data_IF_211842324240
#
_entry.id   IF_211842324240
#
_cell.length_a   1.000
_cell.length_b   1.000
_cell.length_c   1.000
_cell.angle_alpha   90.00
_cell.angle_beta   90.00
_cell.angle_gamma   90.00
#
_symmetry.space_group_name_H-M   'P 1'
#
loop_
_entity.id
_entity.type
_entity.pdbx_description
1 polymer ?
#
# COMPACT_ATOMS: atom_id res chain seq x y z
N UNK A 1 0.03 3.19 19.05
CA UNK A 1 1.48 3.20 18.47
C UNK A 1 2.22 2.19 17.51
N UNK A 2 2.52 1.10 18.71
CA UNK A 2 3.02 0.18 17.48
C UNK A 2 2.09 -0.50 16.81
N UNK A 3 0.96 -1.10 17.40
CA UNK A 3 0.11 -1.32 16.82
C UNK A 3 -0.11 -0.79 15.32
N UNK A 4 -0.66 0.27 15.24
CA UNK A 4 -0.82 1.32 13.94
C UNK A 4 0.56 0.74 12.94
N UNK A 5 1.28 1.03 13.41
CA UNK A 5 2.77 0.30 12.89
C UNK A 5 2.82 -0.87 12.12
N UNK A 6 2.47 -1.45 12.73
CA UNK A 6 2.40 -2.65 12.32
C UNK A 6 1.11 -3.03 11.11
N UNK A 7 -0.04 -2.61 11.47
CA UNK A 7 -1.37 -2.78 10.59
C UNK A 7 -0.76 -2.16 8.85
N UNK A 8 0.23 -0.97 9.47
CA UNK A 8 0.61 -0.33 8.19
C UNK A 8 1.77 -1.08 7.15
N UNK A 9 2.81 -1.23 8.14
CA UNK A 9 3.76 -2.58 7.58
C UNK A 9 2.72 -3.89 6.80
N UNK A 10 1.94 -4.37 7.65
CA UNK A 10 1.43 -5.37 6.91
C UNK A 10 0.83 -4.88 5.57
N UNK A 11 -0.21 -4.05 5.38
CA UNK A 11 -0.77 -3.06 4.40
C UNK A 11 0.29 -2.98 2.92
N UNK A 12 1.56 -2.58 3.59
CA UNK A 12 2.25 -2.36 2.60
C UNK A 12 3.03 -3.21 2.37
N UNK A 13 3.25 -4.29 2.79
CA UNK A 13 4.21 -5.84 2.51
C UNK A 13 2.69 -6.30 1.65
N UNK A 14 1.87 -6.79 1.74
CA UNK A 14 0.66 -7.69 1.42
C UNK A 14 0.63 -7.16 0.07
N UNK A 15 0.58 -5.85 -0.01
CA UNK A 15 0.16 -4.95 -1.29
C UNK A 15 1.52 -5.58 -2.20
N UNK A 16 3.04 -5.66 -1.60
CA UNK A 16 4.04 -5.83 -2.14
C UNK A 16 4.51 -7.38 -2.96
N UNK A 17 3.52 -8.06 -1.92
CA UNK A 17 3.39 -9.40 -2.52
C UNK A 17 2.27 -9.47 -3.93
N UNK A 18 1.40 -8.71 -3.92
CA UNK A 18 0.34 -9.31 -5.01
C UNK A 18 0.77 -8.45 -6.15
N UNK A 19 1.98 -7.94 -5.83
CA UNK A 19 2.70 -6.92 -7.20
C UNK A 19 4.02 -7.47 -7.33
N UNK A 20 4.78 -8.66 -6.94
CA UNK A 20 6.00 -9.60 -7.01
C UNK A 20 4.88 -10.47 -7.62
N UNK A 21 3.88 -11.16 -7.34
CA UNK A 21 3.25 -12.63 -7.93
C UNK A 21 2.06 -12.05 -8.69
N UNK A 22 2.15 -12.12 -9.80
CA UNK A 22 0.80 -11.55 -10.61
C UNK A 22 -0.30 -12.23 -10.58
N UNK A 23 0.78 -14.12 -10.75
CA UNK A 23 -0.24 -15.40 -10.64
C UNK A 23 -0.62 -15.55 -9.72
N UNK A 24 -0.21 -14.99 -8.15
CA UNK A 24 -1.14 -15.56 -6.78
C UNK A 24 -2.64 -15.58 -6.84
N UNK A 25 -3.34 -16.66 -6.27
CA UNK A 25 -4.34 -17.31 -6.31
C UNK A 25 -5.25 -17.31 -5.40
N UNK A 26 -5.10 -16.40 -4.44
CA UNK A 26 -5.92 -16.12 -3.32
C UNK A 26 -6.96 -15.20 -3.77
N UNK A 27 -7.44 -14.78 -4.66
CA UNK A 27 -8.62 -13.99 -4.00
C UNK A 27 -8.56 -12.63 -4.07
N UNK A 28 -7.08 -12.06 -3.51
CA UNK A 28 -7.26 -10.92 -2.57
C UNK A 28 -7.65 -11.02 -1.31
N UNK A 29 -7.60 -12.20 -0.78
CA UNK A 29 -7.92 -12.54 0.78
C UNK A 29 -6.86 -11.83 1.50
N UNK A 30 -5.80 -11.94 1.27
CA UNK A 30 -4.76 -11.09 2.13
C UNK A 30 -4.91 -10.04 2.16
N UNK A 31 -5.06 -9.11 0.99
CA UNK A 31 -5.85 -8.15 0.85
C UNK A 31 -6.90 -7.07 1.90
N UNK A 32 -7.89 -8.22 1.38
CA UNK A 32 -9.04 -7.82 2.36
C UNK A 32 -8.79 -7.76 4.23
N UNK A 33 -8.00 -8.33 4.33
CA UNK A 33 -7.22 -8.56 5.82
C UNK A 33 -6.41 -7.32 6.24
N UNK A 34 -6.16 -6.54 5.22
CA UNK A 34 -5.48 -5.80 5.80
C UNK A 34 -5.83 -4.41 5.07
N UNK A 35 -7.11 -4.09 4.40
CA UNK A 35 -7.72 -2.72 4.17
C UNK A 35 -8.77 -3.21 4.51
N UNK A 36 -9.83 -1.99 4.29
CA UNK A 36 -11.29 -2.01 4.77
C UNK A 36 -11.80 -0.53 3.69
N UNK A 37 -13.12 -0.63 3.44
CA UNK A 37 -13.97 0.02 2.66
C UNK A 37 -13.47 0.24 1.40
N UNK A 38 -13.37 1.59 1.03
CA UNK A 38 -12.73 2.21 -0.14
C UNK A 38 -11.62 1.50 -0.78
N UNK A 39 -10.87 1.45 0.14
CA UNK A 39 -9.16 1.46 -0.09
C UNK A 39 -9.34 -0.64 -0.27
N UNK A 40 -9.86 -0.85 0.06
CA UNK A 40 -10.08 -2.61 -0.25
C UNK A 40 -10.30 -2.30 -1.80
N UNK A 41 -11.18 -1.92 -2.54
CA UNK A 41 -11.49 -2.05 -3.75
C UNK A 41 -10.51 -0.95 -4.61
N UNK A 42 -10.10 0.34 -3.99
CA UNK A 42 -9.13 0.84 -4.72
C UNK A 42 -7.67 -0.19 -4.78
N UNK A 43 -7.30 -0.56 -3.60
CA UNK A 43 -5.94 -1.53 -3.67
C UNK A 43 -5.97 -2.71 -5.07
N UNK A 44 -7.48 -3.51 -4.96
CA UNK A 44 -7.58 -4.74 -5.71
C UNK A 44 -7.31 -4.10 -7.07
N UNK A 45 -7.80 -2.89 -7.31
CA UNK A 45 -8.51 -2.06 -9.11
C UNK A 45 -7.18 -2.47 -9.52
N UNK A 46 -6.22 -1.34 -8.57
CA UNK A 46 -4.44 -0.89 -9.14
C UNK A 46 -4.00 -1.85 -9.41
N UNK A 47 -3.97 -3.36 -8.69
CA UNK A 47 -3.35 -4.42 -8.75
C UNK A 47 -3.93 -5.37 -9.87
N UNK A 48 -4.90 -5.20 -10.11
CA UNK A 48 -5.91 -6.02 -10.88
C UNK A 48 -5.22 -5.27 -12.16
N UNK A 49 -5.43 -4.02 -12.53
CA UNK A 49 -5.32 -3.57 -13.43
C UNK A 49 -3.38 -3.77 -13.92
N UNK A 50 -2.45 -4.16 -12.92
CA UNK A 50 -1.17 -3.85 -13.53
C UNK A 50 -0.99 -5.66 -13.50
N UNK A 51 -1.82 -6.26 -13.36
CA UNK A 51 -1.82 -7.70 -14.22
C UNK A 51 -2.38 -7.89 -15.58
N UNK A 52 -3.57 -7.29 -15.90
CA UNK A 52 -4.14 -6.56 -17.27
C UNK A 52 -2.83 -5.96 -18.15
N UNK A 53 -2.15 -5.27 -17.57
CA UNK A 53 -0.67 -4.86 -18.11
C UNK A 53 0.39 -5.46 -18.27
N UNK A 54 0.26 -6.75 -18.04
CA UNK A 54 1.18 -7.83 -17.74
C UNK A 54 3.07 -6.89 -16.85
N UNK A 55 2.31 -6.32 -16.03
CA UNK A 55 3.23 -5.62 -14.80
C UNK A 55 3.57 -6.42 -13.47
N UNK A 56 4.77 -6.54 -12.83
CA UNK A 56 5.09 -6.71 -12.03
C UNK A 56 6.13 -6.13 -11.11
N UNK A 57 6.41 -6.40 -10.03
CA UNK A 57 7.64 -5.10 -9.43
C UNK A 57 8.41 -6.35 -8.94
N UNK A 58 9.96 -6.07 -9.13
CA UNK A 58 11.22 -6.87 -8.70
C UNK A 58 12.01 -5.61 -8.06
N UNK A 59 12.56 -5.85 -6.34
CA UNK A 59 13.21 -4.86 -5.74
C UNK A 59 12.31 -4.85 -4.87
N UNK A 60 12.36 -3.67 -3.97
CA UNK A 60 11.57 -2.86 -3.32
C UNK A 60 11.18 -1.53 -2.93
N UNK A 61 10.35 -1.02 -2.49
CA UNK A 61 10.54 0.39 -2.07
C UNK A 61 11.05 0.59 -0.70
N UNK A 62 11.59 1.82 -0.04
CA UNK A 62 12.21 2.09 0.83
C UNK A 62 10.83 3.14 1.51
N UNK A 63 10.89 2.66 2.56
CA UNK A 63 10.19 3.59 3.29
C UNK A 63 10.71 4.57 4.65
N UNK A 64 10.48 5.69 4.46
CA UNK A 64 11.24 6.86 4.79
C UNK A 64 10.43 7.75 6.06
N UNK A 65 10.90 8.48 6.70
CA UNK A 65 10.19 9.53 7.39
C UNK A 65 8.77 9.12 7.84
N UNK A 66 9.00 8.00 8.42
CA UNK A 66 7.37 7.35 9.03
C UNK A 66 6.66 8.37 10.24
N UNK A 67 5.97 8.87 9.89
CA UNK A 67 5.03 9.44 11.68
C UNK A 67 3.70 8.75 11.47
N UNK A 68 3.09 8.81 12.46
CA UNK A 68 1.71 8.16 12.92
C UNK A 68 1.52 9.60 13.71
N UNK A 69 0.11 10.06 13.32
CA UNK A 69 -0.79 10.78 14.06
C UNK A 69 -1.11 10.38 15.09
N UNK A 70 -1.29 10.85 16.31
CA UNK A 70 -2.17 10.37 17.57
C UNK A 70 -3.61 9.88 17.14
N UNK A 71 -4.09 8.73 17.54
CA UNK A 71 -5.29 7.95 17.15
C UNK A 71 -6.58 8.77 17.51
N UNK A 72 -7.68 9.22 16.87
CA UNK A 72 -8.83 10.01 17.13
C UNK A 72 -10.10 9.23 16.86
N UNK A 73 -10.96 9.23 17.57
CA UNK A 73 -12.07 8.95 17.91
C UNK A 73 -13.64 9.63 16.99
N UNK A 74 -13.80 9.06 16.03
CA UNK A 74 -15.24 10.35 15.38
C UNK A 74 -16.83 9.89 16.31
N UNK A 75 -17.39 10.69 15.66
CA UNK A 75 -18.85 10.43 16.03
C UNK A 75 -19.45 9.02 16.22
N UNK A 76 -18.91 8.34 14.83
CA UNK A 76 -19.62 6.79 15.39
C UNK A 76 -19.01 6.05 16.05
N UNK A 77 -17.83 6.47 16.21
CA UNK A 77 -17.02 5.68 17.07
C UNK A 77 -16.03 4.77 16.67
N UNK A 78 -15.75 5.45 15.27
CA UNK A 78 -14.88 4.58 14.44
C UNK A 78 -13.60 5.43 15.18
N UNK A 79 -12.47 4.66 15.81
CA UNK A 79 -11.19 5.26 15.74
C UNK A 79 -10.12 4.73 14.56
N UNK A 80 -9.56 5.79 14.18
CA UNK A 80 -8.54 6.16 13.28
C UNK A 80 -7.41 6.71 13.54
N UNK A 81 -6.44 6.58 12.59
CA UNK A 81 -5.00 7.08 12.37
C UNK A 81 -4.31 7.49 11.32
N UNK A 82 -3.23 8.39 11.43
CA UNK A 82 -2.89 8.52 9.87
C UNK A 82 -1.51 8.44 9.99
N UNK A 83 -1.39 7.75 8.94
CA UNK A 83 0.34 7.01 8.48
C UNK A 83 0.96 8.10 7.78
N UNK A 84 1.24 9.04 7.80
CA UNK A 84 2.07 9.77 7.13
C UNK A 84 4.21 9.32 6.39
N UNK A 85 4.30 9.15 5.12
CA UNK A 85 5.52 8.48 5.13
C UNK A 85 6.38 9.00 3.86
N UNK A 86 7.20 9.11 3.49
CA UNK A 86 7.86 8.75 2.46
C UNK A 86 8.45 7.41 1.71
N UNK A 87 7.51 7.48 0.12
CA UNK A 87 7.62 5.90 -0.64
C UNK A 87 8.90 6.57 -1.41
N UNK A 88 10.01 6.16 -1.30
CA UNK A 88 11.37 5.88 -2.39
C UNK A 88 11.73 4.86 -3.02
N UNK A 89 10.76 4.94 -4.55
CA UNK A 89 11.12 3.39 -5.40
C UNK A 89 12.35 3.27 -5.88
N UNK A 90 13.81 4.25 -5.41
CA UNK A 90 14.29 4.04 -6.17
C UNK A 90 15.03 2.48 -6.72
N UNK A 91 14.87 1.69 -5.65
CA UNK A 91 15.03 0.43 -5.59
C UNK A 91 13.80 -0.34 -6.25
N UNK A 92 12.90 0.00 -6.64
CA UNK A 92 12.15 -1.02 -7.51
C UNK A 92 11.81 -0.39 -9.21
N UNK A 93 11.92 -1.78 -9.49
CA UNK A 93 12.12 -2.05 -10.95
C UNK A 93 10.23 -3.12 -11.20
N UNK A 94 9.78 -2.58 -12.80
CA UNK A 94 9.00 -2.87 -13.19
C UNK A 94 8.83 -3.53 -14.28
N UNK A 95 8.42 -4.91 -14.07
CA UNK A 95 8.89 -6.11 -15.27
C UNK A 95 7.98 -6.11 -15.83
N UNK A 96 7.86 -6.05 -17.39
CA UNK A 96 6.82 -6.66 -18.12
C UNK A 96 6.82 -8.53 -18.07
N UNK A 97 5.98 -9.05 -17.78
CA UNK A 97 5.81 -10.67 -17.36
C UNK A 97 5.79 -11.13 -18.87
N UNK A 98 5.51 -11.10 -20.05
CA UNK A 98 5.51 -11.29 -21.57
C UNK A 98 6.87 -11.08 -22.07
N UNK A 99 7.73 -9.83 -21.78
CA UNK A 99 8.75 -10.20 -22.49
C UNK A 99 10.46 -10.17 -21.17
N UNK A 100 9.59 -10.11 -20.13
CA UNK A 100 11.16 -10.26 -18.53
C UNK A 100 11.86 -8.86 -19.01
N UNK A 101 11.66 -7.55 -19.19
CA UNK A 101 12.46 -6.83 -19.51
C UNK A 101 11.63 -5.78 -18.79
N UNK A 102 12.46 -5.15 -18.38
CA UNK A 102 12.45 -3.81 -17.37
C UNK A 102 12.07 -2.56 -18.37
N UNK A 103 10.76 -2.18 -17.25
CA UNK A 103 9.74 -1.05 -18.10
C UNK A 103 10.68 0.04 -17.24
N UNK A 104 11.03 1.13 -18.48
CA UNK A 104 12.33 2.61 -17.54
C UNK A 104 10.94 3.22 -17.07
N UNK A 105 10.90 3.70 -15.38
CA UNK A 105 10.20 4.36 -14.77
C UNK A 105 10.80 5.80 -15.78
N UNK A 106 9.91 6.70 -15.47
CA UNK A 106 9.74 7.62 -15.99
C UNK A 106 10.01 8.87 -15.03
N UNK A 107 9.26 8.66 -14.11
CA UNK A 107 9.17 9.45 -13.10
C UNK A 107 10.61 8.93 -11.58
N UNK A 108 11.72 9.70 -11.47
CA UNK A 108 12.43 9.86 -10.53
C UNK A 108 12.07 10.23 -8.91
N UNK A 109 11.06 10.62 -8.91
CA UNK A 109 10.56 11.78 -8.30
C UNK A 109 9.65 10.49 -6.58
N UNK A 110 9.86 10.82 -5.48
CA UNK A 110 9.78 10.01 -3.73
C UNK A 110 7.86 10.60 -4.56
N UNK A 111 7.27 9.76 -3.79
CA UNK A 111 5.91 9.73 -2.97
C UNK A 111 5.91 10.03 -1.61
N UNK A 112 5.13 11.30 -1.86
CA UNK A 112 4.78 11.56 -0.25
C UNK A 112 3.24 11.11 -0.28
N UNK A 113 2.92 9.93 0.85
CA UNK A 113 1.70 9.14 1.03
C UNK A 113 1.35 9.38 2.43
N UNK A 114 0.23 9.00 2.33
CA UNK A 114 -0.85 9.18 3.46
C UNK A 114 -1.50 8.00 3.41
N UNK A 115 -1.45 6.73 4.36
CA UNK A 115 -2.92 5.92 4.52
C UNK A 115 -3.64 6.49 6.26
N UNK A 116 -4.44 6.61 5.47
CA UNK A 116 -5.53 6.32 6.81
C UNK A 116 -5.88 5.24 7.84
N UNK A 117 -5.78 5.07 8.86
CA UNK A 117 -5.56 3.58 9.72
C UNK A 117 -6.93 3.57 10.31
N UNK A 118 -8.27 2.57 9.86
CA UNK A 118 -9.02 2.42 10.92
C UNK A 118 -8.75 1.09 12.11
N UNK A 119 -9.15 1.40 13.47
CA UNK A 119 -9.55 0.29 14.01
C UNK A 119 -10.76 -0.92 13.97
N UNK A 120 -10.27 -2.04 13.75
CA UNK A 120 -11.79 -2.78 13.39
C UNK A 120 -11.74 -3.49 14.94
N UNK A 121 -13.51 -3.88 14.45
CA UNK A 121 -14.02 -4.43 15.75
C UNK A 121 -12.50 -6.00 16.24
N UNK A 122 -12.54 -6.25 15.47
CA UNK A 122 -11.59 -7.76 16.12
C UNK A 122 -9.80 -6.65 16.69
N UNK A 123 -10.00 -6.21 16.82
CA UNK A 123 -8.36 -5.03 17.04
C UNK A 123 -7.30 -5.13 16.30
N UNK A 124 -7.68 -4.80 15.36
CA UNK A 124 -6.86 -5.10 14.20
C UNK A 124 -6.69 -3.45 13.25
N UNK A 125 -5.78 -3.19 13.10
CA UNK A 125 -5.43 -1.69 12.66
C UNK A 125 -5.77 -1.99 10.76
N UNK A 126 -6.33 -1.54 9.61
CA UNK A 126 -6.00 -1.59 8.25
C UNK A 126 -6.26 -0.50 7.78
N UNK A 127 -5.91 -0.18 6.85
CA UNK A 127 -5.80 0.50 5.75
C UNK A 127 -7.35 0.74 5.30
N UNK A 128 -7.73 2.42 5.32
CA UNK A 128 -9.18 2.68 5.35
C UNK A 128 -8.93 3.62 3.71
N UNK A 129 -7.92 4.26 3.55
CA UNK A 129 -7.95 5.24 2.41
C UNK A 129 -6.18 5.43 2.16
N UNK A 130 -5.62 5.29 1.01
CA UNK A 130 -4.42 5.94 1.00
C UNK A 130 -4.60 6.67 -0.29
N UNK A 131 -3.41 7.72 -0.19
CA UNK A 131 -3.23 9.18 -1.25
C UNK A 131 -1.98 9.39 -1.18
N UNK A 132 -1.47 9.74 -1.93
CA UNK A 132 -0.65 10.20 -2.41
C UNK A 132 -0.15 11.11 -3.67
N UNK A 133 1.32 11.52 -3.55
CA UNK A 133 1.13 12.96 -4.33
C UNK A 133 2.97 12.76 -5.07
N UNK A 134 3.00 12.37 -6.08
CA UNK A 134 4.51 12.71 -6.23
C UNK A 134 5.23 13.83 -6.30
N UNK A 135 6.13 14.31 -5.32
CA UNK A 135 6.86 15.26 -4.91
C UNK A 135 8.18 15.05 -4.12
N UNK A 136 9.57 15.30 -3.67
CA UNK A 136 10.29 15.63 -3.15
C UNK A 136 10.37 15.62 -1.76
N UNK A 137 11.06 14.36 -1.42
CA UNK A 137 11.04 14.18 -0.04
C UNK A 137 12.45 13.47 0.24
#
# INVERSE_FOLDING_TARGET
>A
MADIRAGWEAYESTRDVYYRDPDLKDDFYALSIVTTGGETSRAVGAIAKAREMNLKQRGHAIFRDVVIDDPVTDKNGVRSAVVNYCEDPSQLDIIDTKTGESIPRTLDDTLVSRVTMHLMPDGSWRAALYESTFKPC
#
